data_IF_255930568410
#
_entry.id   IF_255930568410
#
_cell.length_a   1.000
_cell.length_b   1.000
_cell.length_c   1.000
_cell.angle_alpha   90.00
_cell.angle_beta   90.00
_cell.angle_gamma   90.00
#
_symmetry.space_group_name_H-M   'P 1'
#
loop_
_entity.id
_entity.type
_entity.pdbx_description
1 polymer ?
#
# COMPACT_ATOMS: atom_id res chain seq x y z
N UNK A 1 -36.91 29.38 -16.68
CA UNK A 1 -36.49 28.19 -16.72
C UNK A 1 -37.25 27.78 -18.13
N UNK A 2 -38.21 28.20 -18.50
CA UNK A 2 -38.68 27.46 -20.25
C UNK A 2 -37.70 28.27 -21.04
N UNK A 3 -37.03 29.18 -21.13
CA UNK A 3 -36.12 29.49 -22.41
C UNK A 3 -35.03 28.80 -22.66
N UNK A 4 -34.25 28.28 -21.71
CA UNK A 4 -33.32 27.02 -21.40
C UNK A 4 -33.98 25.61 -21.73
N UNK A 5 -34.49 25.26 -21.77
CA UNK A 5 -35.78 24.15 -22.27
C UNK A 5 -34.88 23.05 -23.45
N UNK A 6 -34.83 23.69 -24.30
CA UNK A 6 -33.84 23.73 -25.58
C UNK A 6 -32.44 22.97 -24.93
N UNK A 7 -31.56 23.45 -24.19
CA UNK A 7 -30.46 23.17 -24.32
C UNK A 7 -30.60 22.28 -23.04
N UNK A 8 -31.48 22.28 -22.52
CA UNK A 8 -31.56 21.34 -20.67
C UNK A 8 -32.02 19.84 -21.35
N UNK A 9 -32.99 19.97 -22.10
CA UNK A 9 -33.25 18.39 -23.10
C UNK A 9 -32.02 18.04 -24.22
N UNK A 10 -31.13 18.47 -24.63
CA UNK A 10 -29.89 17.82 -24.82
C UNK A 10 -28.95 17.21 -24.53
N UNK A 11 -29.07 17.69 -22.82
CA UNK A 11 -28.33 17.15 -21.91
C UNK A 11 -28.50 15.00 -21.77
N UNK A 12 -27.14 14.99 -22.00
CA UNK A 12 -27.23 13.39 -22.13
C UNK A 12 -28.24 12.48 -21.22
N UNK A 13 -28.42 13.33 -20.02
CA UNK A 13 -29.39 12.48 -18.76
C UNK A 13 -30.69 12.43 -19.20
N UNK A 14 -31.13 13.88 -19.95
CA UNK A 14 -32.38 14.15 -20.54
C UNK A 14 -33.12 12.38 -21.69
N UNK A 15 -31.71 12.35 -22.75
CA UNK A 15 -31.88 11.52 -23.38
C UNK A 15 -32.10 10.29 -23.27
N UNK A 16 -31.31 10.01 -21.83
CA UNK A 16 -31.53 8.28 -21.30
C UNK A 16 -32.70 8.04 -20.86
N UNK A 17 -33.86 9.13 -20.54
CA UNK A 17 -34.90 9.33 -19.92
C UNK A 17 -34.44 9.21 -18.10
N UNK A 18 -33.36 9.61 -17.99
CA UNK A 18 -33.17 9.64 -16.48
C UNK A 18 -33.95 10.68 -15.81
N UNK A 19 -34.40 11.43 -15.93
CA UNK A 19 -34.64 13.00 -15.22
C UNK A 19 -36.04 13.82 -16.24
N UNK A 20 -36.20 14.62 -16.01
CA UNK A 20 -37.64 15.91 -16.59
C UNK A 20 -35.77 16.47 -16.81
N UNK A 21 -36.51 17.27 -17.82
CA UNK A 21 -35.83 18.47 -18.50
C UNK A 21 -35.17 19.56 -17.74
N UNK A 22 -35.89 20.07 -16.58
CA UNK A 22 -35.19 20.86 -15.96
C UNK A 22 -34.61 20.41 -14.61
N UNK A 23 -34.83 19.03 -14.56
CA UNK A 23 -34.50 18.01 -13.00
C UNK A 23 -32.45 18.30 -13.16
N UNK A 24 -32.57 17.94 -12.32
CA UNK A 24 -30.33 17.24 -11.84
C UNK A 24 -30.82 16.02 -12.13
N UNK A 25 -29.24 15.34 -12.59
CA UNK A 25 -29.10 14.05 -13.07
C UNK A 25 -29.53 13.07 -11.84
N UNK A 26 -29.91 11.99 -12.22
CA UNK A 26 -29.89 10.95 -10.98
C UNK A 26 -28.31 10.37 -10.92
N UNK A 27 -28.42 9.52 -9.71
CA UNK A 27 -27.13 8.46 -9.36
C UNK A 27 -27.50 7.28 -10.14
N UNK A 28 -26.52 7.61 -11.51
CA UNK A 28 -26.44 6.19 -11.89
C UNK A 28 -25.87 5.09 -11.04
N UNK A 29 -27.01 3.89 -11.36
CA UNK A 29 -26.77 2.39 -11.14
C UNK A 29 -27.05 2.47 -9.85
N UNK A 30 -27.59 3.49 -9.06
CA UNK A 30 -27.66 3.46 -7.17
C UNK A 30 -28.00 2.25 -6.92
N UNK A 31 -28.91 1.51 -7.32
CA UNK A 31 -29.34 0.70 -6.57
C UNK A 31 -28.50 -0.57 -6.44
N UNK A 32 -27.44 -0.69 -7.30
CA UNK A 32 -25.89 -1.41 -7.05
C UNK A 32 -24.38 -1.19 -6.31
N UNK A 33 -24.92 0.10 -5.89
CA UNK A 33 -24.19 0.72 -4.68
C UNK A 33 -24.00 0.19 -2.89
N UNK A 34 -25.20 -0.49 -2.78
CA UNK A 34 -24.98 -1.02 -1.68
C UNK A 34 -24.59 -2.57 -1.49
N UNK A 35 -24.18 -3.22 -2.82
CA UNK A 35 -23.81 -4.44 -3.52
C UNK A 35 -22.23 -4.43 -3.33
N UNK A 36 -21.20 -5.76 -2.64
CA UNK A 36 -19.87 -5.38 -3.12
C UNK A 36 -19.46 -5.54 -4.56
N UNK A 37 -18.46 -4.38 -4.83
CA UNK A 37 -17.72 -3.69 -5.92
C UNK A 37 -16.53 -3.92 -6.14
N UNK A 38 -15.66 -3.99 -7.57
CA UNK A 38 -14.65 -3.99 -7.93
C UNK A 38 -14.27 -2.54 -8.22
N UNK A 39 -13.52 -1.25 -7.69
CA UNK A 39 -13.00 0.21 -7.91
C UNK A 39 -12.30 0.05 -8.56
N UNK A 40 -11.45 0.74 -9.64
CA UNK A 40 -10.43 1.41 -10.34
C UNK A 40 -10.28 2.75 -10.49
N UNK A 41 -9.16 3.75 -10.52
CA UNK A 41 -8.80 5.03 -10.28
C UNK A 41 -9.30 5.29 -12.26
N UNK A 42 -9.75 6.16 -12.35
CA UNK A 42 -10.32 7.02 -14.01
C UNK A 42 -8.66 6.50 -14.40
N UNK A 43 -7.96 7.08 -14.02
CA UNK A 43 -6.14 6.90 -14.60
C UNK A 43 -5.21 6.56 -13.81
N UNK A 44 -4.52 5.46 -14.36
CA UNK A 44 -3.16 5.01 -13.85
C UNK A 44 -1.91 4.45 -14.64
N UNK A 45 -1.02 4.52 -14.15
CA UNK A 45 0.50 4.00 -14.66
C UNK A 45 0.01 2.50 -14.45
N UNK A 46 -0.40 1.65 -14.29
CA UNK A 46 -1.20 0.35 -14.57
C UNK A 46 -2.01 -0.29 -13.74
N UNK A 47 -2.45 -1.32 -13.98
CA UNK A 47 -3.86 -1.98 -13.28
C UNK A 47 -3.49 -1.46 -11.82
N UNK A 48 -4.44 -1.08 -11.64
CA UNK A 48 -5.17 -1.22 -9.34
C UNK A 48 -6.86 -0.92 -9.47
N UNK A 49 -6.57 -2.34 -9.20
CA UNK A 49 -8.23 -2.91 -9.14
C UNK A 49 -8.60 -2.89 -7.51
N UNK A 50 -9.33 -2.10 -6.97
CA UNK A 50 -9.55 -2.90 -5.31
C UNK A 50 -11.47 -3.06 -5.17
N UNK A 51 -11.06 -4.40 -4.45
CA UNK A 51 -12.46 -4.56 -4.14
C UNK A 51 -12.54 -4.29 -2.97
N UNK A 52 -14.05 -3.27 -2.69
CA UNK A 52 -14.83 -2.93 -1.77
C UNK A 52 -15.90 -4.52 -1.35
N UNK A 53 -15.65 -5.03 -0.75
CA UNK A 53 -16.80 -5.82 0.03
C UNK A 53 -18.24 -5.64 1.14
N UNK A 54 -18.12 -4.36 1.56
CA UNK A 54 -18.50 -3.76 2.75
C UNK A 54 -19.62 -3.02 1.98
N UNK A 55 -19.33 -2.57 0.78
CA UNK A 55 -20.32 -1.65 -0.29
C UNK A 55 -20.12 -0.28 0.44
N UNK A 56 -18.95 0.12 1.25
CA UNK A 56 -19.11 1.53 2.14
C UNK A 56 -18.50 2.54 1.17
N UNK A 57 -17.82 2.03 0.15
CA UNK A 57 -17.41 3.37 -0.77
C UNK A 57 -18.30 3.47 -2.05
N UNK A 58 -18.22 5.08 -2.41
CA UNK A 58 -18.96 5.44 -3.52
C UNK A 58 -17.93 6.29 -4.16
N UNK A 59 -17.61 5.52 -5.77
CA UNK A 59 -16.35 6.37 -6.23
C UNK A 59 -16.86 7.87 -6.51
N UNK A 60 -16.09 8.83 -6.97
CA UNK A 60 -16.07 9.93 -7.79
C UNK A 60 -16.10 9.96 -9.25
N UNK A 61 -15.54 11.60 -9.60
CA UNK A 61 -15.72 11.44 -11.64
C UNK A 61 -13.96 10.93 -11.86
N UNK A 62 -13.40 10.66 -10.30
CA UNK A 62 -12.00 9.40 -10.90
C UNK A 62 -11.39 8.70 -10.56
N UNK A 63 -13.02 8.42 -10.41
CA UNK A 63 -12.93 6.41 -9.98
C UNK A 63 -14.32 5.78 -11.05
N UNK A 64 -14.02 4.43 -10.99
CA UNK A 64 -14.97 3.44 -12.19
C UNK A 64 -15.67 2.39 -11.25
N UNK A 65 -16.85 2.02 -11.42
CA UNK A 65 -17.39 0.72 -10.76
C UNK A 65 -17.24 -0.21 -10.94
N UNK A 66 -16.63 -1.72 -10.92
CA UNK A 66 -16.89 -3.09 -11.72
C UNK A 66 -18.36 -3.44 -10.78
N UNK A 67 -19.57 -3.84 -11.17
CA UNK A 67 -20.62 -4.35 -9.89
C UNK A 67 -20.86 -5.52 -10.64
N UNK A 68 -21.17 -6.61 -10.00
CA UNK A 68 -21.33 -8.21 -10.15
C UNK A 68 -22.91 -8.29 -10.67
N UNK A 69 -22.93 -9.31 -11.82
CA UNK A 69 -23.96 -9.77 -12.38
C UNK A 69 -24.46 -11.07 -11.85
N UNK A 70 -25.46 -11.69 -12.11
CA UNK A 70 -25.48 -13.27 -11.55
C UNK A 70 -24.69 -14.16 -12.87
N UNK A 71 -23.99 -13.92 -13.76
CA UNK A 71 -23.14 -14.52 -14.80
C UNK A 71 -21.64 -13.89 -14.22
N UNK A 72 -21.67 -13.21 -13.03
CA UNK A 72 -20.48 -12.85 -12.73
C UNK A 72 -19.35 -14.12 -12.04
N UNK A 73 -18.19 -14.57 -12.21
CA UNK A 73 -17.39 -15.10 -11.51
C UNK A 73 -17.43 -14.58 -9.68
N UNK A 74 -16.68 -14.93 -8.85
CA UNK A 74 -16.46 -14.37 -7.91
C UNK A 74 -15.56 -13.07 -8.26
N UNK A 75 -15.49 -12.35 -7.26
CA UNK A 75 -14.96 -10.50 -7.27
C UNK A 75 -13.68 -11.07 -7.06
N UNK A 76 -12.97 -12.03 -5.75
CA UNK A 76 -11.71 -11.79 -5.31
C UNK A 76 -10.96 -12.23 -6.80
N UNK A 77 -11.66 -13.31 -7.69
CA UNK A 77 -11.10 -14.03 -8.76
C UNK A 77 -11.32 -13.11 -9.87
N UNK A 78 -12.14 -12.27 -10.17
CA UNK A 78 -11.39 -10.88 -10.86
C UNK A 78 -10.77 -10.45 -10.67
N UNK A 79 -10.73 -9.56 -9.32
CA UNK A 79 -9.92 -8.94 -8.77
C UNK A 79 -8.22 -9.63 -8.61
N UNK A 80 -8.19 -10.79 -8.79
CA UNK A 80 -6.49 -11.00 -8.62
C UNK A 80 -5.91 -10.95 -10.29
N UNK A 81 -6.99 -11.82 -11.33
CA UNK A 81 -7.10 -11.64 -12.43
C UNK A 81 -6.65 -9.97 -13.08
N UNK A 82 -7.62 -9.26 -12.68
CA UNK A 82 -7.64 -7.98 -13.08
C UNK A 82 -5.88 -7.30 -12.79
N UNK A 83 -5.69 -7.35 -11.31
CA UNK A 83 -4.23 -7.10 -10.98
C UNK A 83 -2.87 -8.05 -11.12
N UNK A 84 -3.50 -9.05 -11.84
CA UNK A 84 -2.33 -9.63 -12.47
C UNK A 84 -1.06 -9.09 -13.37
N UNK A 85 -0.08 -9.73 -13.73
CA UNK A 85 0.90 -9.26 -13.99
C UNK A 85 0.67 -9.27 -15.67
N UNK A 86 0.24 -10.67 -16.42
CA UNK A 86 -0.58 -10.79 -17.33
C UNK A 86 -1.59 -9.43 -17.79
N UNK A 87 -2.41 -9.41 -17.26
CA UNK A 87 -3.47 -8.26 -17.69
C UNK A 87 -3.20 -6.98 -17.69
N UNK A 88 -2.10 -6.44 -16.71
CA UNK A 88 -1.81 -5.72 -16.50
C UNK A 88 -0.68 -5.08 -18.21
N UNK A 89 -0.14 -6.30 -17.96
CA UNK A 89 0.96 -6.26 -19.65
C UNK A 89 0.21 -6.09 -21.01
N UNK A 90 -1.22 -6.73 -20.93
CA UNK A 90 -2.19 -6.66 -22.05
C UNK A 90 -3.20 -5.47 -21.56
N UNK A 91 -3.32 -5.22 -20.84
CA UNK A 91 -4.12 -3.49 -20.73
C UNK A 91 -3.28 -2.41 -21.49
N UNK A 92 -2.18 -2.40 -21.39
CA UNK A 92 -0.94 -1.67 -22.06
C UNK A 92 -1.58 -1.31 -23.40
N UNK A 93 -2.12 -2.78 -24.23
CA UNK A 93 -1.83 -2.44 -25.89
C UNK A 93 -3.70 -2.07 -26.30
N UNK A 94 -4.67 -1.99 -25.24
CA UNK A 94 -5.87 -1.79 -25.61
C UNK A 94 -6.23 -0.69 -24.28
N UNK A 95 -6.08 0.16 -23.90
CA UNK A 95 -6.04 1.03 -22.80
C UNK A 95 -5.70 2.19 -23.77
N UNK A 96 -6.66 3.28 -23.62
CA UNK A 96 -6.06 4.81 -24.11
C UNK A 96 -4.88 5.08 -23.21
N UNK A 97 -3.81 5.28 -24.04
CA UNK A 97 -2.95 6.18 -23.26
C UNK A 97 -2.98 7.55 -22.88
N UNK A 98 -2.83 7.97 -21.60
CA UNK A 98 -2.64 9.39 -20.72
C UNK A 98 -1.32 9.49 -20.45
N UNK A 99 -0.53 9.83 -21.02
CA UNK A 99 1.18 9.92 -20.61
C UNK A 99 1.80 8.79 -20.55
N UNK A 100 2.71 8.92 -19.14
CA UNK A 100 3.01 7.33 -18.72
C UNK A 100 2.09 6.64 -18.39
N UNK A 101 0.64 7.26 -18.29
CA UNK A 101 -0.83 6.27 -17.79
C UNK A 101 -1.47 5.65 -18.69
N UNK A 102 -2.34 5.48 -18.02
CA UNK A 102 -3.74 4.51 -19.03
C UNK A 102 -4.96 5.16 -18.65
N UNK A 103 -5.81 4.90 -19.29
CA UNK A 103 -7.53 5.74 -19.22
C UNK A 103 -8.48 4.55 -18.51
N UNK A 104 -8.93 4.18 -17.69
CA UNK A 104 -9.53 3.19 -16.94
C UNK A 104 -11.42 3.38 -17.09
N UNK A 105 -11.96 3.46 -18.03
CA UNK A 105 -13.36 3.63 -18.23
C UNK A 105 -13.98 2.41 -19.35
N UNK A 106 -15.14 2.29 -19.62
CA UNK A 106 -15.79 1.54 -19.41
C UNK A 106 -15.48 0.53 -21.54
N UNK A 107 -14.88 1.68 -21.86
CA UNK A 107 -14.83 1.44 -23.23
C UNK A 107 -13.34 0.78 -24.05
N UNK A 108 -12.38 1.08 -22.43
CA UNK A 108 -10.89 -0.39 -22.72
C UNK A 108 -11.20 -1.25 -21.68
N UNK A 109 -12.12 -1.24 -20.40
CA UNK A 109 -12.36 -1.97 -19.58
C UNK A 109 -12.72 -3.30 -20.08
N UNK A 110 -14.00 -3.21 -21.14
CA UNK A 110 -14.81 -4.30 -21.61
C UNK A 110 -13.34 -4.88 -22.62
N UNK A 111 -12.68 -4.32 -22.97
CA UNK A 111 -12.01 -4.99 -24.02
C UNK A 111 -10.78 -6.13 -23.59
N UNK A 112 -10.75 -5.96 -21.82
CA UNK A 112 -9.96 -7.26 -21.60
C UNK A 112 -10.37 -8.68 -21.63
N UNK A 113 -9.53 -9.07 -22.26
CA UNK A 113 -9.87 -10.35 -21.86
C UNK A 113 -9.97 -11.48 -20.38
N UNK A 114 -11.17 -11.92 -19.85
CA UNK A 114 -11.04 -12.60 -19.14
C UNK A 114 -11.26 -14.24 -18.95
N UNK A 115 -10.56 -14.93 -19.07
CA UNK A 115 -10.79 -16.70 -19.37
C UNK A 115 -10.88 -17.08 -17.94
N UNK A 116 -12.16 -17.61 -18.44
CA UNK A 116 -12.75 -18.66 -16.79
C UNK A 116 -11.65 -19.96 -17.11
N UNK A 117 -10.76 -20.64 -15.48
CA UNK A 117 -10.38 -21.84 -15.09
C UNK A 117 -11.76 -22.84 -15.59
N UNK A 118 -10.98 -24.26 -14.53
CA UNK A 118 -11.83 -24.40 -14.31
C UNK A 118 -11.46 -24.34 -12.57
N UNK A 119 -12.43 -25.39 -12.10
CA UNK A 119 -13.54 -24.89 -10.64
C UNK A 119 -11.95 -24.83 -9.90
N UNK A 120 -10.79 -25.98 -10.00
CA UNK A 120 -9.84 -26.15 -8.75
C UNK A 120 -9.16 -24.80 -9.26
N UNK A 121 -8.53 -24.83 -10.81
CA UNK A 121 -7.93 -23.25 -10.53
C UNK A 121 -8.28 -22.08 -10.18
N UNK A 122 -9.95 -22.21 -10.46
CA UNK A 122 -10.81 -20.89 -10.00
C UNK A 122 -10.52 -20.97 -8.16
N UNK A 123 -10.96 -21.80 -7.66
CA UNK A 123 -10.75 -21.82 -6.04
C UNK A 123 -9.56 -21.27 -5.58
N UNK A 124 -8.32 -21.80 -5.98
CA UNK A 124 -7.07 -21.73 -5.53
C UNK A 124 -6.29 -20.00 -5.55
N UNK A 125 -7.22 -19.82 -6.99
CA UNK A 125 -7.07 -18.07 -7.20
C UNK A 125 -7.84 -17.44 -6.05
N UNK A 126 -9.41 -17.78 -5.80
CA UNK A 126 -9.70 -17.21 -4.67
C UNK A 126 -9.45 -17.29 -3.61
N UNK A 127 -8.94 -18.27 -3.17
CA UNK A 127 -8.17 -18.12 -1.69
C UNK A 127 -6.75 -17.68 -1.65
N UNK A 128 -6.00 -17.58 -2.32
CA UNK A 128 -4.82 -16.95 -2.44
C UNK A 128 -4.88 -15.51 -2.93
N UNK A 129 -6.22 -14.94 -3.15
CA UNK A 129 -6.79 -13.22 -3.54
C UNK A 129 -6.94 -12.81 -2.02
N UNK A 130 -8.05 -13.99 -1.46
CA UNK A 130 -8.22 -13.69 0.30
C UNK A 130 -7.10 -13.43 0.59
N UNK A 131 -6.26 -14.61 1.06
CA UNK A 131 -5.28 -14.27 1.73
C UNK A 131 -4.04 -12.63 1.75
N UNK A 132 -3.56 -12.20 0.30
CA UNK A 132 -3.64 -11.14 -0.33
C UNK A 132 -4.95 -9.92 0.44
N UNK A 133 -5.90 -10.04 0.52
CA UNK A 133 -6.60 -9.21 0.90
C UNK A 133 -6.24 -8.83 2.69
N UNK A 134 -6.91 -10.42 3.11
CA UNK A 134 -6.04 -10.50 4.59
C UNK A 134 -4.96 -10.15 5.01
N UNK A 135 -3.78 -9.84 4.03
CA UNK A 135 -2.65 -9.87 4.88
C UNK A 135 -2.38 -8.29 4.44
N UNK A 136 -3.55 -7.61 3.17
CA UNK A 136 -3.28 -6.08 2.71
C UNK A 136 -4.10 -5.32 4.55
N UNK A 137 -5.02 -5.84 5.10
CA UNK A 137 -5.79 -5.93 6.22
C UNK A 137 -5.08 -5.66 7.40
N UNK A 138 -3.95 -6.80 7.90
CA UNK A 138 -2.82 -6.63 9.06
C UNK A 138 -2.45 -5.51 8.98
N UNK A 139 -1.81 -5.12 7.35
CA UNK A 139 -0.53 -4.69 7.49
C UNK A 139 -1.14 -3.04 7.76
N UNK A 140 -2.26 -2.77 7.12
CA UNK A 140 -3.11 -1.66 7.06
C UNK A 140 -3.25 -1.35 8.23
N UNK A 141 -3.85 -2.17 9.48
CA UNK A 141 -4.03 -2.03 10.74
C UNK A 141 -3.24 -2.20 11.45
N UNK A 142 -1.91 -2.34 11.25
CA UNK A 142 -0.94 -2.46 12.03
C UNK A 142 -0.17 -0.70 12.01
N UNK A 143 -0.26 -1.05 10.20
CA UNK A 143 0.50 0.81 10.13
C UNK A 143 -0.34 2.00 10.96
N UNK A 144 -1.47 1.65 10.86
CA UNK A 144 -2.53 3.29 11.43
C UNK A 144 -2.21 2.69 12.72
N UNK A 145 -2.41 1.58 12.91
CA UNK A 145 -2.31 1.81 14.53
C UNK A 145 -0.83 2.35 15.19
N UNK A 146 -0.19 2.11 14.34
CA UNK A 146 1.24 2.40 14.93
C UNK A 146 1.38 3.89 14.79
N UNK A 147 0.89 4.53 13.55
CA UNK A 147 1.14 6.09 13.58
C UNK A 147 -0.01 6.75 14.90
N UNK A 148 -1.10 6.42 14.58
CA UNK A 148 -1.76 6.92 16.04
C UNK A 148 -1.26 6.89 17.34
N UNK A 149 -0.57 5.71 17.64
CA UNK A 149 0.06 5.79 19.10
C UNK A 149 1.35 6.59 18.99
N UNK A 150 1.79 6.47 18.16
CA UNK A 150 2.94 7.29 17.53
C UNK A 150 2.94 9.05 17.59
N UNK A 151 1.40 9.43 17.20
CA UNK A 151 1.00 10.75 17.63
C UNK A 151 0.79 10.86 18.71
N UNK A 152 -0.01 9.94 19.06
CA UNK A 152 -0.69 10.05 20.81
C UNK A 152 0.91 10.06 21.93
N UNK A 153 2.49 10.07 21.52
CA UNK A 153 3.61 9.84 21.79
C UNK A 153 4.30 10.84 22.12
N UNK A 154 5.22 11.64 22.60
CA UNK A 154 6.00 12.68 22.56
C UNK A 154 7.54 11.97 22.27
N UNK A 155 7.66 12.65 21.37
CA UNK A 155 9.03 12.27 20.18
C UNK A 155 9.66 13.42 19.37
N UNK A 156 10.62 13.40 19.57
CA UNK A 156 11.52 14.13 18.57
C UNK A 156 12.53 12.96 17.17
N UNK A 157 11.40 14.18 15.93
CA UNK A 157 12.02 13.71 15.06
C UNK A 157 13.38 14.06 15.01
N UNK A 158 14.35 12.43 13.86
CA UNK A 158 15.49 12.91 13.63
C UNK A 158 16.25 12.06 12.35
N UNK A 159 17.15 12.48 11.51
CA UNK A 159 17.36 11.97 10.22
C UNK A 159 17.56 10.72 11.02
N UNK A 160 17.41 9.68 10.06
CA UNK A 160 17.77 7.85 10.52
C UNK A 160 19.57 7.66 10.91
N UNK A 161 20.13 8.40 9.66
CA UNK A 161 21.61 8.48 9.46
C UNK A 161 22.20 8.48 11.20
N UNK A 162 21.69 9.79 11.70
CA UNK A 162 22.40 10.05 13.50
C UNK A 162 21.81 9.49 14.21
N UNK A 163 20.51 9.13 14.01
CA UNK A 163 19.68 8.58 15.17
C UNK A 163 20.01 7.39 15.88
N UNK A 164 19.94 6.40 14.61
CA UNK A 164 20.48 4.55 15.02
C UNK A 164 21.24 4.04 13.81
N UNK A 165 21.67 4.83 12.96
CA UNK A 165 22.68 3.92 12.15
C UNK A 165 24.18 4.40 12.28
N UNK A 166 24.05 5.71 12.27
CA UNK A 166 25.59 6.36 13.19
C UNK A 166 25.98 6.34 14.30
N UNK A 167 24.98 6.36 15.34
CA UNK A 167 24.71 7.06 16.55
C UNK A 167 26.05 5.09 17.41
N UNK A 168 26.61 5.81 18.37
CA UNK A 168 27.15 4.62 19.05
C UNK A 168 26.88 3.96 19.77
N UNK A 169 25.36 4.02 20.59
CA UNK A 169 25.28 3.36 21.43
C UNK A 169 24.06 2.08 20.71
N UNK A 170 23.84 2.38 20.01
CA UNK A 170 23.31 1.14 18.71
C UNK A 170 24.03 0.19 17.76
N UNK A 171 25.57 1.30 17.21
CA UNK A 171 25.91 0.54 16.49
C UNK A 171 26.93 -0.43 16.98
N UNK A 172 26.98 -1.51 16.36
CA UNK A 172 27.37 -2.81 16.67
C UNK A 172 26.94 -3.54 18.21
N UNK A 173 25.69 -2.76 18.59
CA UNK A 173 24.73 -3.44 20.16
C UNK A 173 23.82 -4.32 19.33
N UNK A 174 22.97 -3.19 19.17
CA UNK A 174 21.59 -3.39 18.52
C UNK A 174 21.50 -3.29 17.10
N UNK A 175 22.35 -2.85 16.75
CA UNK A 175 21.86 -2.90 14.88
C UNK A 175 23.42 -3.25 14.51
N UNK A 176 23.57 -4.42 14.31
CA UNK A 176 24.71 -5.23 13.67
C UNK A 176 24.34 -4.92 11.79
N UNK A 177 25.49 -4.04 11.12
CA UNK A 177 25.74 -3.77 9.74
C UNK A 177 26.53 -5.50 8.87
N UNK A 178 25.79 -5.99 7.99
CA UNK A 178 25.83 -7.35 8.02
C UNK A 178 26.22 -6.76 5.95
N UNK A 179 26.03 -5.85 5.39
CA UNK A 179 26.03 -5.97 3.82
C UNK A 179 25.86 -4.11 3.79
N UNK A 180 26.72 -3.56 2.80
CA UNK A 180 26.78 -1.97 2.42
C UNK A 180 27.21 -1.95 1.55
N UNK A 181 26.32 -0.98 0.59
CA UNK A 181 27.17 -0.40 -0.91
C UNK A 181 27.90 0.55 -0.06
N UNK A 182 29.43 0.92 -1.28
CA UNK A 182 30.62 1.84 -1.18
C UNK A 182 29.95 2.74 -0.36
N UNK A 183 30.87 3.21 0.32
CA UNK A 183 30.04 4.68 1.27
C UNK A 183 30.39 5.82 0.26
N UNK A 184 31.25 5.27 -0.95
CA UNK A 184 31.82 6.24 -1.38
C UNK A 184 31.11 6.34 -2.59
N UNK A 185 29.92 5.54 -3.11
CA UNK A 185 29.40 5.61 -4.11
C UNK A 185 28.44 6.93 -4.27
N UNK A 186 28.48 7.76 -5.30
CA UNK A 186 27.64 8.75 -5.61
C UNK A 186 26.84 8.66 -6.43
N UNK A 187 25.44 9.36 -6.62
CA UNK A 187 24.44 9.13 -7.12
C UNK A 187 23.30 10.16 -7.53
N UNK A 188 22.26 10.12 -7.73
CA UNK A 188 20.23 10.86 -7.66
C UNK A 188 19.73 9.63 -7.00
N UNK A 189 19.18 9.63 -5.81
CA UNK A 189 18.28 8.40 -4.69
C UNK A 189 16.63 9.15 -5.44
N UNK A 190 16.21 8.00 -6.24
CA UNK A 190 14.73 8.76 -6.39
C UNK A 190 13.61 7.82 -5.69
N UNK A 191 14.13 6.97 -5.27
CA UNK A 191 13.48 5.79 -4.38
C UNK A 191 13.94 5.30 -3.33
N UNK A 192 13.19 5.06 -2.65
CA UNK A 192 13.52 3.74 -1.27
C UNK A 192 13.13 3.31 -0.91
N UNK A 193 13.26 1.92 -1.04
CA UNK A 193 12.45 0.47 -0.74
C UNK A 193 13.29 -0.28 0.59
N UNK A 194 11.98 -0.38 1.75
CA UNK A 194 12.76 -1.03 3.13
C UNK A 194 11.91 -2.17 2.89
N UNK A 195 12.67 -3.57 3.42
CA UNK A 195 11.86 -5.11 3.13
C UNK A 195 12.63 -5.50 4.49
N UNK A 196 11.69 -6.55 5.54
CA UNK A 196 11.94 -7.19 6.50
C UNK A 196 12.20 -8.46 5.92
N UNK A 197 13.62 -9.21 6.64
CA UNK A 197 13.72 -10.67 6.54
C UNK A 197 14.30 -11.15 7.44
N UNK A 198 13.79 -12.33 7.95
CA UNK A 198 14.54 -12.87 9.37
C UNK A 198 14.35 -11.65 10.01
N UNK A 199 14.94 -11.20 11.05
CA UNK A 199 15.94 -10.07 11.92
C UNK A 199 16.53 -8.96 11.42
N UNK A 200 16.35 -8.93 10.14
CA UNK A 200 16.97 -7.94 9.15
C UNK A 200 16.18 -7.02 8.56
N UNK A 201 16.78 -5.47 8.41
CA UNK A 201 16.05 -4.57 8.19
C UNK A 201 16.93 -4.31 6.35
N UNK A 202 16.29 -5.14 5.03
CA UNK A 202 17.28 -4.75 3.70
C UNK A 202 16.28 -3.44 3.16
N UNK A 203 17.54 -2.42 3.26
CA UNK A 203 17.12 -0.91 1.98
C UNK A 203 17.52 -0.76 0.92
N UNK A 204 16.96 -1.04 -0.13
CA UNK A 204 17.50 -0.82 -1.13
C UNK A 204 17.24 0.54 -2.12
N UNK A 205 17.54 0.87 -2.75
CA UNK A 205 17.63 2.80 -3.00
C UNK A 205 17.44 2.25 -4.75
N UNK A 206 16.66 3.24 -5.14
CA UNK A 206 16.56 2.91 -7.01
C UNK A 206 17.35 4.71 -7.40
N UNK A 207 18.00 4.52 -8.02
CA UNK A 207 19.39 5.51 -8.44
C UNK A 207 18.95 5.84 -9.55
N UNK A 208 18.94 6.93 -10.01
CA UNK A 208 18.53 7.31 -11.71
C UNK A 208 19.07 6.78 -12.82
N UNK A 209 20.33 6.95 -12.80
CA UNK A 209 21.41 5.97 -13.76
C UNK A 209 20.90 4.53 -13.79
N UNK A 210 21.22 3.81 -12.31
CA UNK A 210 21.63 2.56 -12.56
C UNK A 210 20.47 1.59 -12.15
N UNK A 211 19.60 2.29 -11.64
CA UNK A 211 18.42 1.60 -11.33
C UNK A 211 18.03 1.05 -10.02
N UNK A 212 17.83 -0.11 -9.54
CA UNK A 212 17.52 -0.83 -8.26
C UNK A 212 19.20 -0.84 -7.59
N UNK A 213 19.45 -0.64 -6.54
CA UNK A 213 20.87 -1.29 -6.05
C UNK A 213 20.47 -1.55 -4.47
N UNK A 214 21.03 -2.77 -3.58
CA UNK A 214 21.35 -2.59 -2.12
C UNK A 214 21.80 -1.53 -1.55
N UNK A 215 21.14 -0.78 -0.68
CA UNK A 215 22.11 0.13 -0.12
C UNK A 215 22.33 -0.43 1.28
N UNK A 216 21.75 -0.95 2.07
CA UNK A 216 22.01 -1.46 3.29
C UNK A 216 21.47 -2.95 3.80
N UNK A 217 22.26 -3.47 4.82
CA UNK A 217 21.37 -4.25 5.44
C UNK A 217 21.53 -4.18 7.13
N UNK A 218 20.94 -4.23 7.63
CA UNK A 218 20.76 -3.82 9.11
C UNK A 218 20.27 -5.22 10.03
N UNK A 219 21.19 -5.93 10.61
CA UNK A 219 20.50 -7.15 11.22
C UNK A 219 20.30 -6.23 13.23
N UNK A 220 18.98 -6.81 13.41
CA UNK A 220 18.43 -5.78 14.53
C UNK A 220 17.45 -7.22 15.08
N UNK A 221 18.09 -8.25 15.82
CA UNK A 221 17.41 -8.99 16.50
C UNK A 221 15.89 -8.39 17.65
N UNK A 222 16.04 -8.07 18.08
CA UNK A 222 15.29 -7.56 18.47
C UNK A 222 13.81 -6.93 17.50
N UNK A 223 12.71 -7.90 18.02
CA UNK A 223 11.65 -7.87 17.24
C UNK A 223 11.04 -6.39 17.17
N UNK A 224 10.73 -5.49 18.07
CA UNK A 224 9.99 -4.46 18.27
C UNK A 224 10.69 -3.44 18.43
N UNK A 225 11.89 -3.25 18.18
CA UNK A 225 12.84 -2.62 17.74
C UNK A 225 12.70 -2.12 16.63
N UNK A 226 13.44 -3.27 15.78
CA UNK A 226 13.11 -3.80 14.14
C UNK A 226 12.10 -3.35 13.81
N UNK A 227 10.64 -3.48 14.27
CA UNK A 227 9.25 -3.26 13.43
C UNK A 227 9.27 -2.05 13.79
N UNK A 228 9.42 -1.44 14.87
CA UNK A 228 9.22 0.14 15.30
C UNK A 228 9.81 0.97 13.69
N UNK A 229 11.71 0.59 13.61
CA UNK A 229 12.18 0.90 12.35
C UNK A 229 11.39 0.86 11.61
N UNK A 230 11.21 -0.60 11.14
CA UNK A 230 10.25 -0.53 9.60
C UNK A 230 9.09 0.39 9.96
N UNK A 231 7.93 0.49 10.49
CA UNK A 231 6.70 0.96 10.11
C UNK A 231 7.21 2.39 10.38
N UNK A 232 7.71 3.14 11.22
CA UNK A 232 8.77 4.54 11.19
C UNK A 232 8.72 4.61 9.84
N UNK A 233 10.10 4.23 9.01
CA UNK A 233 10.78 4.25 8.03
C UNK A 233 9.37 4.25 6.70
N UNK A 234 8.46 3.70 6.96
CA UNK A 234 7.10 2.92 5.59
C UNK A 234 6.25 4.28 6.24
N UNK A 235 6.22 4.58 7.31
CA UNK A 235 5.55 5.93 7.54
C UNK A 235 5.73 7.32 6.69
N UNK A 236 6.90 7.58 7.27
CA UNK A 236 7.81 8.54 6.27
C UNK A 236 8.02 8.55 5.06
N UNK A 237 8.43 7.03 4.19
CA UNK A 237 8.10 7.14 2.88
C UNK A 237 6.66 7.16 2.51
N UNK A 238 5.78 7.25 3.25
CA UNK A 238 3.96 7.30 2.55
C UNK A 238 3.95 8.28 2.87
N UNK A 239 4.52 8.97 3.69
CA UNK A 239 4.00 10.62 3.93
C UNK A 239 4.56 11.91 2.65
N UNK A 240 5.52 11.28 2.46
CA UNK A 240 6.51 11.46 0.91
C UNK A 240 6.62 10.95 -0.06
N UNK A 241 5.39 10.43 -0.21
CA UNK A 241 5.57 9.36 -1.36
C UNK A 241 5.17 10.13 -3.02
N UNK A 242 5.21 11.49 -2.89
CA UNK A 242 4.96 12.37 -4.28
C UNK A 242 6.43 12.72 -4.61
N UNK A 243 7.68 12.46 -3.61
CA UNK A 243 8.79 13.30 -3.48
C UNK A 243 9.90 12.35 -4.28
N UNK A 244 10.24 13.34 -5.44
CA UNK A 244 10.88 13.10 -6.81
C UNK A 244 12.00 12.36 -6.58
N UNK A 245 12.67 13.12 -5.56
CA UNK A 245 14.46 12.92 -5.16
C UNK A 245 14.68 13.06 -3.92
N UNK A 246 15.40 11.61 -3.53
CA UNK A 246 15.64 11.98 -2.02
C UNK A 246 16.40 12.45 -1.64
N UNK A 247 17.85 12.04 -2.70
CA UNK A 247 18.94 12.91 -1.97
C UNK A 247 19.93 12.92 -3.57
N UNK A 248 21.23 13.56 -3.03
CA UNK A 248 22.11 13.29 -3.89
C UNK A 248 23.03 13.74 -3.75
N UNK A 249 24.47 12.97 -4.09
CA UNK A 249 25.53 12.44 -3.63
C UNK A 249 25.91 11.57 -3.55
N UNK A 250 26.71 11.39 -1.85
CA UNK A 250 26.80 10.15 -1.63
C UNK A 250 25.69 9.57 -1.21
N UNK A 251 25.41 8.37 -1.99
CA UNK A 251 24.39 7.46 -1.92
C UNK A 251 23.75 7.37 -0.56
N UNK A 252 24.64 6.07 0.34
CA UNK A 252 24.58 6.01 1.51
C UNK A 252 23.66 7.06 2.53
N UNK A 253 24.90 7.89 2.65
CA UNK A 253 24.54 8.87 3.73
C UNK A 253 23.21 9.45 3.33
N UNK A 254 23.61 9.79 2.08
CA UNK A 254 22.21 11.06 1.49
C UNK A 254 20.78 10.10 1.89
N UNK A 255 20.70 8.82 1.56
CA UNK A 255 19.41 8.26 1.39
C UNK A 255 19.19 8.32 3.03
N UNK A 256 19.66 7.91 4.27
CA UNK A 256 19.29 7.60 5.43
C UNK A 256 19.60 8.71 6.30
N UNK A 257 20.19 10.06 5.65
CA UNK A 257 20.02 11.45 6.32
C UNK A 257 18.34 11.90 5.76
N UNK A 258 18.11 11.59 4.67
CA UNK A 258 16.73 12.01 3.92
C UNK A 258 15.63 11.38 4.68
N UNK A 259 15.83 10.50 5.40
CA UNK A 259 14.33 9.75 5.65
C UNK A 259 14.21 10.22 7.80
N UNK A 260 13.58 10.64 8.19
CA UNK A 260 12.67 11.43 9.35
C UNK A 260 12.84 10.30 9.91
N UNK A 261 13.07 10.04 11.04
CA UNK A 261 12.35 9.00 12.33
C UNK A 261 12.24 9.46 13.58
N UNK A 262 10.97 8.81 14.43
CA UNK A 262 10.87 9.36 15.81
C UNK A 262 12.11 8.55 16.95
N UNK A 263 12.58 9.57 17.32
CA UNK A 263 13.41 9.21 18.98
C UNK A 263 12.35 9.66 19.92
N UNK A 264 11.76 8.84 20.81
CA UNK A 264 11.00 8.54 21.87
C UNK A 264 11.60 9.21 22.91
N UNK A 265 12.95 8.99 23.43
CA UNK A 265 13.44 9.71 24.40
C UNK A 265 15.19 9.02 24.33
N UNK A 266 15.04 10.58 24.35
CA UNK A 266 16.74 11.33 24.37
C UNK A 266 18.36 10.86 25.02
N UNK A 267 17.59 10.44 26.14
CA UNK A 267 18.83 10.16 26.99
C UNK A 267 19.37 9.31 27.08
N UNK A 268 19.21 8.31 26.11
CA UNK A 268 20.25 6.90 26.20
C UNK A 268 19.76 5.69 25.13
N UNK A 269 20.60 5.18 24.20
CA UNK A 269 19.84 3.96 23.34
C UNK A 269 19.00 3.06 24.03
N UNK A 270 19.24 2.82 25.22
CA UNK A 270 18.77 2.06 26.13
C UNK A 270 17.08 2.34 26.73
N UNK A 271 16.97 3.10 26.85
CA UNK A 271 16.02 3.95 27.56
C UNK A 271 15.24 4.45 26.15
N UNK A 272 15.39 4.60 25.29
CA UNK A 272 14.65 4.93 23.92
C UNK A 272 14.18 3.52 23.72
N UNK A 273 14.94 2.62 23.41
CA UNK A 273 14.46 1.13 23.23
C UNK A 273 13.24 0.31 23.97
N UNK A 274 13.39 1.17 25.65
CA UNK A 274 12.46 0.39 26.55
C UNK A 274 11.17 0.70 26.12
N UNK A 275 11.08 2.58 25.67
CA UNK A 275 9.75 3.19 25.45
C UNK A 275 9.45 2.65 24.07
N UNK A 276 10.13 1.88 22.94
CA UNK A 276 9.62 1.41 21.90
C UNK A 276 9.15 0.39 22.17
N UNK A 277 9.71 -0.23 23.15
CA UNK A 277 9.06 -1.71 23.50
C UNK A 277 7.44 -1.29 24.24
N UNK A 278 7.56 -0.57 25.01
CA UNK A 278 5.93 -0.11 25.77
C UNK A 278 5.14 0.56 24.82
N UNK A 279 5.28 1.20 23.50
CA UNK A 279 4.69 1.72 22.22
C UNK A 279 4.23 0.68 21.30
N UNK A 280 5.23 -0.48 21.05
CA UNK A 280 4.90 -1.62 20.32
C UNK A 280 3.99 -2.73 20.86
N UNK A 281 4.36 -2.46 22.51
CA UNK A 281 3.28 -3.76 23.20
C UNK A 281 1.53 -3.35 22.65
N UNK A 282 1.81 -1.76 23.02
CA UNK A 282 0.29 -1.46 22.65
C UNK A 282 -0.18 -1.30 21.47
N UNK A 283 0.54 -1.52 20.13
CA UNK A 283 0.12 -1.46 18.81
C UNK A 283 -0.02 -2.80 19.07
N UNK A 284 0.93 -3.75 19.00
CA UNK A 284 0.26 -5.13 19.00
C UNK A 284 -1.08 -5.59 19.69
N UNK A 285 -1.27 -5.10 20.93
CA UNK A 285 -2.44 -5.35 21.70
C UNK A 285 -4.02 -5.07 21.38
N UNK A 286 -3.71 -3.83 20.41
CA UNK A 286 -4.58 -3.34 19.32
C UNK A 286 -4.91 -4.24 18.00
N UNK A 287 -3.97 -4.22 17.38
CA UNK A 287 -4.03 -4.86 16.30
C UNK A 287 -4.07 -6.02 16.35
N UNK A 288 -3.69 -7.01 17.32
CA UNK A 288 -4.34 -8.33 17.80
C UNK A 288 -5.97 -8.75 18.02
N UNK A 289 -6.39 -7.67 18.64
CA UNK A 289 -7.81 -7.44 19.22
C UNK A 289 -8.55 -7.08 17.63
N UNK A 290 -8.16 -6.42 16.52
CA UNK A 290 -8.63 -6.22 15.50
C UNK A 290 -8.50 -7.17 14.40
N UNK A 291 -7.51 -7.70 14.23
CA UNK A 291 -7.42 -8.64 13.54
C UNK A 291 -8.42 -9.81 13.70
N UNK A 292 -8.23 -10.13 14.92
CA UNK A 292 -9.14 -11.31 15.40
C UNK A 292 -10.40 -10.82 15.14
N UNK A 293 -11.15 -9.61 15.31
CA UNK A 293 -12.31 -9.52 15.37
C UNK A 293 -12.87 -9.20 13.69
N UNK A 294 -11.65 -9.03 12.98
CA UNK A 294 -12.11 -9.08 11.49
C UNK A 294 -12.18 -10.19 10.64
N UNK A 295 -11.04 -10.90 10.84
CA UNK A 295 -10.56 -12.39 10.14
C UNK A 295 -11.21 -13.62 10.96
N UNK A 296 -11.75 -13.48 11.75
CA UNK A 296 -12.28 -14.98 12.84
C UNK A 296 -11.28 -15.76 13.20
N UNK A 297 -11.52 -16.90 12.48
CA UNK A 297 -10.88 -18.26 12.36
C UNK A 297 -9.54 -17.95 10.82
N UNK A 298 -9.46 -16.98 10.06
CA UNK A 298 -8.79 -16.79 9.41
C UNK A 298 -7.28 -15.97 10.24
N UNK A 299 -7.51 -14.99 11.69
CA UNK A 299 -6.31 -14.90 12.09
C UNK A 299 -5.58 -15.65 12.25
N UNK A 300 -6.11 -16.86 12.51
CA UNK A 300 -4.65 -18.14 12.89
C UNK A 300 -3.62 -18.10 12.48
N UNK A 301 -3.52 -17.66 10.92
CA UNK A 301 -2.90 -17.96 9.83
C UNK A 301 -1.77 -16.59 9.99
N UNK A 302 -1.95 -15.83 10.97
CA UNK A 302 -1.09 -14.52 11.43
C UNK A 302 -0.73 -14.48 12.21
N UNK A 303 -0.92 -15.32 13.55
CA UNK A 303 -0.25 -15.69 14.52
C UNK A 303 1.45 -15.55 14.88
N UNK A 304 2.05 -15.85 13.67
CA UNK A 304 3.52 -16.39 13.12
C UNK A 304 3.62 -14.71 12.96
N UNK A 305 2.68 -14.13 12.64
CA UNK A 305 3.34 -12.32 12.38
C UNK A 305 3.91 -11.75 13.49
N UNK A 306 3.41 -12.07 14.46
CA UNK A 306 3.51 -11.83 15.54
C UNK A 306 4.86 -12.09 16.62
N UNK A 307 4.73 -13.35 16.34
CA UNK A 307 5.58 -14.28 17.23
C UNK A 307 6.85 -15.08 16.46
N UNK A 308 7.39 -14.75 15.61
CA UNK A 308 8.91 -15.23 14.86
C UNK A 308 8.42 -15.37 13.68
N UNK A 309 10.05 -15.18 12.96
CA UNK A 309 10.18 -15.54 11.53
C UNK A 309 10.37 -16.90 11.38
N UNK A 310 9.16 -17.54 10.73
CA UNK A 310 10.07 -19.07 10.21
C UNK A 310 9.08 -19.00 8.99
N UNK A 311 8.89 -18.21 8.00
CA UNK A 311 8.69 -18.61 6.46
C UNK A 311 9.66 -18.60 5.55
N UNK A 312 10.25 -19.68 5.32
CA UNK A 312 11.29 -20.50 4.43
C UNK A 312 10.39 -19.70 2.85
N UNK A 313 10.98 -18.68 2.49
CA UNK A 313 10.53 -18.09 0.70
C UNK A 313 11.82 -19.79 0.11
N UNK A 314 11.11 -20.21 -0.57
CA UNK A 314 11.14 -20.66 -1.94
C UNK A 314 10.91 -19.57 -3.28
#
# INVERSE_FOLDING_TARGET
MEEHRAGLEDRAAFKRGDCEWWHFTWPLHKERYNSPKIVTPFIAPKNRFALDATAEYVGLTDTYAIFKTDASPDLRYLLALLNSKLLNFRFRYIGKAKDYRYEYVENGLIKIPIRLADETTTQEIIDLAQRMLDLHFVRQTMLNQFVESLQATVYTPRNFYHAYYNHSEYRGQTIHRVGFVDANLRGTVTSIIIREQTTQLVIHIVEEASGMIPLITLDIPDDDFRRFILLALRAELFANQRKQIWARGRLLQGALEALQIPVLIGASAANNIEQIHKLMAEVRHYVTRRVSAELGDRAAQFNDLWLSLKLRQK
#
